data_IF_351655733832
#
_entry.id   IF_351655733832
#
_cell.length_a   1.000
_cell.length_b   1.000
_cell.length_c   1.000
_cell.angle_alpha   90.00
_cell.angle_beta   90.00
_cell.angle_gamma   90.00
#
_symmetry.space_group_name_H-M   'P 1'
#
loop_
_entity.id
_entity.type
_entity.pdbx_description
1 polymer ?
#
# COMPACT_ATOMS: atom_id res chain seq x y z
N UNK A 1 -13.76 -28.58 -13.46
CA UNK A 1 -12.82 -28.34 -14.28
C UNK A 1 -11.44 -28.26 -13.77
N UNK A 2 -11.07 -28.74 -14.31
CA UNK A 2 -9.59 -28.45 -14.16
C UNK A 2 -8.63 -27.69 -14.43
N UNK A 3 -7.89 -26.62 -13.62
CA UNK A 3 -6.91 -25.76 -13.85
C UNK A 3 -6.49 -26.10 -15.49
N UNK A 4 -6.27 -27.16 -15.65
CA UNK A 4 -5.85 -27.02 -17.56
C UNK A 4 -6.57 -26.80 -18.34
N UNK A 5 -7.68 -27.14 -17.84
CA UNK A 5 -8.97 -27.21 -18.88
C UNK A 5 -9.56 -25.65 -18.83
N UNK A 6 -9.45 -24.88 -17.56
CA UNK A 6 -9.98 -23.49 -17.97
C UNK A 6 -8.73 -22.58 -18.32
N UNK A 7 -7.47 -22.89 -18.15
CA UNK A 7 -6.60 -22.02 -18.70
C UNK A 7 -6.75 -22.54 -20.84
N UNK A 8 -6.97 -23.99 -21.18
CA UNK A 8 -7.23 -24.26 -22.11
C UNK A 8 -8.32 -23.22 -23.07
N UNK A 9 -9.24 -23.11 -22.26
CA UNK A 9 -10.80 -22.68 -22.45
C UNK A 9 -10.59 -20.63 -22.87
N UNK A 10 -9.50 -20.65 -21.53
CA UNK A 10 -9.11 -19.21 -21.92
C UNK A 10 -8.06 -18.77 -23.43
N UNK A 11 -6.99 -19.81 -23.44
CA UNK A 11 -6.21 -19.95 -24.32
C UNK A 11 -6.92 -19.13 -25.64
N UNK A 12 -8.16 -20.39 -25.63
CA UNK A 12 -8.85 -20.67 -26.96
C UNK A 12 -9.29 -19.35 -27.12
N UNK A 13 -10.46 -18.62 -26.24
CA UNK A 13 -11.04 -17.39 -26.27
C UNK A 13 -10.00 -16.30 -26.76
N UNK A 14 -8.86 -16.57 -26.36
CA UNK A 14 -7.57 -15.05 -26.55
C UNK A 14 -7.26 -15.19 -28.19
N UNK A 15 -6.88 -16.99 -28.39
CA UNK A 15 -6.31 -16.99 -29.93
C UNK A 15 -7.64 -16.92 -30.90
N UNK A 16 -9.05 -16.77 -30.43
CA UNK A 16 -9.96 -16.73 -31.34
C UNK A 16 -10.79 -15.08 -31.53
N UNK A 17 -9.86 -14.28 -30.39
CA UNK A 17 -9.87 -12.66 -30.34
C UNK A 17 -9.03 -12.39 -31.45
N UNK A 18 -7.74 -12.69 -31.06
CA UNK A 18 -6.83 -12.31 -32.13
C UNK A 18 -6.68 -12.51 -34.05
N UNK A 19 -7.66 -13.76 -33.95
CA UNK A 19 -7.40 -14.51 -35.20
C UNK A 19 -8.86 -13.79 -35.66
N UNK A 20 -9.70 -13.26 -35.05
CA UNK A 20 -10.73 -12.73 -35.19
C UNK A 20 -10.79 -11.00 -35.98
N UNK A 21 -9.63 -10.38 -34.83
CA UNK A 21 -9.15 -9.28 -35.61
C UNK A 21 -8.24 -9.21 -36.81
N UNK A 22 -7.47 -10.56 -36.69
CA UNK A 22 -6.69 -10.86 -38.10
C UNK A 22 -7.89 -10.51 -39.23
N UNK A 23 -8.40 -11.54 -39.26
CA UNK A 23 -9.50 -11.82 -40.49
C UNK A 23 -10.20 -10.39 -40.99
N UNK A 24 -10.49 -9.76 -39.95
CA UNK A 24 -11.29 -8.63 -40.28
C UNK A 24 -10.54 -7.67 -40.30
N UNK A 25 -9.29 -7.18 -40.47
CA UNK A 25 -8.57 -6.24 -40.74
C UNK A 25 -7.49 -6.20 -41.95
N UNK A 26 -7.54 -7.22 -42.37
CA UNK A 26 -6.94 -7.75 -43.67
C UNK A 26 -7.53 -7.62 -44.65
N UNK A 27 -7.02 -6.50 -45.60
CA UNK A 27 -7.71 -5.93 -46.87
C UNK A 27 -8.07 -6.70 -47.82
N UNK A 28 -7.40 -7.95 -47.65
CA UNK A 28 -7.41 -8.92 -48.76
C UNK A 28 -8.44 -9.92 -48.92
N UNK A 29 -9.44 -9.80 -47.78
CA UNK A 29 -10.45 -11.02 -47.36
C UNK A 29 -11.41 -10.47 -48.13
N UNK A 30 -12.48 -11.75 -48.31
CA UNK A 30 -13.36 -11.51 -48.54
C UNK A 30 -14.70 -10.78 -47.45
N UNK A 31 -15.18 -10.14 -48.00
CA UNK A 31 -16.18 -9.52 -47.39
C UNK A 31 -16.88 -10.60 -45.83
N UNK A 32 -17.13 -11.75 -46.70
CA UNK A 32 -17.95 -12.63 -45.25
C UNK A 32 -17.11 -13.71 -44.57
N UNK A 33 -15.47 -13.41 -44.92
CA UNK A 33 -14.48 -13.36 -44.23
C UNK A 33 -14.32 -12.28 -43.27
N UNK A 34 -14.15 -11.38 -42.83
CA UNK A 34 -14.31 -9.98 -42.40
C UNK A 34 -15.18 -9.96 -41.31
N UNK A 35 -16.54 -10.04 -42.12
CA UNK A 35 -18.00 -10.28 -41.52
C UNK A 35 -17.39 -11.29 -40.16
N UNK A 36 -17.10 -12.87 -40.57
CA UNK A 36 -17.14 -13.64 -39.86
C UNK A 36 -15.96 -13.23 -38.61
N UNK A 37 -14.91 -12.71 -38.83
CA UNK A 37 -13.33 -12.31 -38.09
C UNK A 37 -14.37 -11.63 -37.14
N UNK A 38 -14.97 -10.17 -37.56
CA UNK A 38 -16.25 -9.17 -36.81
C UNK A 38 -16.68 -9.78 -35.57
N UNK A 39 -17.42 -11.05 -35.74
CA UNK A 39 -18.37 -11.57 -35.00
C UNK A 39 -17.41 -12.49 -33.94
N UNK A 40 -16.54 -13.34 -35.00
CA UNK A 40 -15.80 -13.94 -33.43
C UNK A 40 -15.00 -12.84 -32.91
N UNK A 41 -14.27 -11.59 -32.93
CA UNK A 41 -13.43 -10.72 -32.12
C UNK A 41 -14.79 -10.64 -31.37
N UNK A 42 -15.84 -10.34 -31.62
CA UNK A 42 -16.69 -9.45 -30.87
C UNK A 42 -16.99 -10.67 -29.62
N UNK A 43 -17.38 -12.13 -29.86
CA UNK A 43 -17.83 -12.65 -29.03
C UNK A 43 -16.62 -13.43 -28.38
N UNK A 44 -15.80 -13.14 -28.73
CA UNK A 44 -14.28 -13.68 -27.47
C UNK A 44 -13.93 -12.49 -26.99
N UNK A 45 -14.38 -11.34 -27.57
CA UNK A 45 -13.99 -10.23 -26.29
C UNK A 45 -14.84 -9.84 -24.88
N UNK A 46 -15.98 -10.72 -24.88
CA UNK A 46 -16.92 -10.48 -23.44
C UNK A 46 -16.29 -11.50 -22.52
N UNK A 47 -15.50 -12.67 -22.69
CA UNK A 47 -15.01 -13.50 -21.84
C UNK A 47 -13.72 -13.43 -21.68
N UNK A 48 -12.78 -13.22 -22.28
CA UNK A 48 -11.77 -12.10 -22.27
C UNK A 48 -11.48 -10.96 -21.92
N UNK A 49 -12.69 -10.16 -22.27
CA UNK A 49 -12.66 -8.75 -21.17
C UNK A 49 -13.34 -8.78 -19.66
N UNK A 50 -14.35 -9.65 -19.72
CA UNK A 50 -14.96 -10.32 -18.84
C UNK A 50 -13.84 -10.57 -17.25
N UNK A 51 -12.97 -12.00 -17.79
CA UNK A 51 -11.80 -12.75 -17.10
C UNK A 51 -11.32 -11.62 -16.51
N UNK A 52 -10.18 -10.41 -17.64
CA UNK A 52 -9.58 -9.88 -17.05
C UNK A 52 -10.27 -8.64 -16.27
N UNK A 53 -11.49 -8.46 -16.71
CA UNK A 53 -12.17 -7.56 -15.44
C UNK A 53 -12.50 -8.22 -13.96
N UNK A 54 -12.65 -9.78 -14.18
CA UNK A 54 -12.85 -10.30 -13.17
C UNK A 54 -11.52 -10.72 -11.68
N UNK A 55 -10.58 -10.70 -12.65
CA UNK A 55 -9.22 -10.68 -12.34
C UNK A 55 -8.80 -9.25 -11.68
N UNK A 56 -9.17 -8.12 -12.23
CA UNK A 56 -9.26 -6.94 -12.06
C UNK A 56 -10.24 -6.73 -10.33
N UNK A 57 -11.57 -7.20 -10.26
CA UNK A 57 -12.48 -7.17 -9.33
C UNK A 57 -11.87 -7.80 -8.23
N UNK A 58 -11.60 -9.13 -8.43
CA UNK A 58 -10.56 -10.17 -7.67
C UNK A 58 -9.66 -9.70 -6.81
N UNK A 59 -8.27 -8.99 -7.65
CA UNK A 59 -7.18 -8.23 -7.24
C UNK A 59 -7.34 -6.60 -6.49
N UNK A 60 -8.75 -6.03 -6.99
CA UNK A 60 -9.03 -4.80 -6.30
C UNK A 60 -9.89 -4.58 -5.09
N UNK A 61 -10.13 -6.29 -4.22
CA UNK A 61 -11.14 -7.10 -3.09
C UNK A 61 -9.27 -6.59 -1.80
N UNK A 62 -8.92 -5.32 -1.46
CA UNK A 62 -8.40 -5.65 -0.08
C UNK A 62 -7.51 -6.53 0.48
N UNK A 63 -6.49 -6.32 0.04
CA UNK A 63 -5.10 -6.40 0.29
C UNK A 63 -4.08 -5.25 -0.34
N UNK A 64 -4.41 -3.92 0.53
CA UNK A 64 -3.47 -3.15 0.20
C UNK A 64 -2.42 -3.28 0.73
N UNK A 65 -0.88 -3.59 0.44
CA UNK A 65 0.14 -3.22 0.50
C UNK A 65 0.17 -1.96 0.82
N UNK A 66 0.51 -1.65 2.79
CA UNK A 66 0.67 -0.29 2.95
C UNK A 66 -0.43 0.91 3.22
N UNK A 67 -0.17 2.05 3.50
CA UNK A 67 -1.11 3.33 3.65
C UNK A 67 -1.51 3.84 1.61
N UNK A 68 -1.96 2.91 0.72
CA UNK A 68 -2.68 3.43 0.15
C UNK A 68 -3.14 4.28 -0.21
N UNK A 69 -3.41 5.92 -1.05
CA UNK A 69 -4.12 6.41 -1.23
C UNK A 69 -5.46 6.43 -1.54
N UNK A 70 -6.34 6.89 -0.83
CA UNK A 70 -7.83 6.66 -0.26
C UNK A 70 -8.90 7.55 -1.14
N UNK A 71 -9.18 8.04 -2.48
CA UNK A 71 -10.39 8.45 -3.08
C UNK A 71 -12.20 8.77 -2.82
N UNK A 72 -12.63 9.37 -2.19
CA UNK A 72 -14.02 8.74 -1.87
C UNK A 72 -14.12 7.46 -1.27
N UNK A 73 -13.46 6.99 -0.87
CA UNK A 73 -13.42 5.56 -0.11
C UNK A 73 -12.82 4.59 -1.18
N UNK A 74 -12.12 4.85 -2.06
CA UNK A 74 -11.99 3.71 -3.33
C UNK A 74 -10.15 3.82 -3.12
N UNK A 75 -9.37 2.93 -3.37
CA UNK A 75 -7.80 2.48 -3.73
C UNK A 75 -7.66 3.55 -5.14
N UNK A 76 -6.54 4.00 -4.90
CA UNK A 76 -5.87 4.95 -5.89
C UNK A 76 -4.86 4.98 -6.13
N UNK A 77 -4.39 4.23 -7.49
CA UNK A 77 -2.95 3.81 -7.79
C UNK A 77 -2.48 4.58 -9.25
N UNK A 78 -1.34 4.90 -9.25
CA UNK A 78 -0.87 5.66 -10.36
C UNK A 78 -1.37 4.80 -11.98
N UNK A 79 -2.02 5.27 -13.11
CA UNK A 79 -2.37 4.60 -14.34
C UNK A 79 -0.73 3.95 -14.77
N UNK A 80 -0.38 2.94 -15.46
CA UNK A 80 1.16 2.19 -15.89
C UNK A 80 1.17 3.05 -16.85
N UNK A 81 2.65 3.72 -17.04
CA UNK A 81 3.12 4.76 -18.01
C UNK A 81 4.63 3.95 -18.16
N UNK A 82 5.33 4.54 -19.52
CA UNK A 82 6.52 3.85 -19.94
C UNK A 82 7.20 5.75 -19.93
N UNK A 83 8.71 5.37 -19.45
CA UNK A 83 9.43 6.60 -19.48
C UNK A 83 10.53 6.47 -18.52
N UNK A 84 10.93 7.46 -17.96
CA UNK A 84 12.50 7.46 -17.26
C UNK A 84 11.80 8.10 -15.77
N UNK A 85 12.46 8.42 -14.70
CA UNK A 85 12.50 9.15 -13.50
C UNK A 85 11.86 8.80 -12.24
N UNK A 86 11.13 7.32 -12.42
CA UNK A 86 10.85 6.61 -11.60
C UNK A 86 11.42 5.22 -10.95
N UNK A 87 12.89 5.13 -11.74
CA UNK A 87 13.57 3.64 -11.42
C UNK A 87 14.77 4.36 -10.87
N UNK A 88 15.20 3.48 -9.99
CA UNK A 88 16.58 3.70 -9.29
C UNK A 88 18.15 2.46 -9.87
N UNK A 89 18.98 2.48 -9.50
CA UNK A 89 19.92 1.44 -9.99
C UNK A 89 19.73 -0.07 -9.66
N UNK A 90 18.88 -0.79 -8.98
CA UNK A 90 18.29 -1.82 -8.87
C UNK A 90 18.03 -2.84 -9.77
N UNK A 91 19.03 -3.83 -9.48
CA UNK A 91 19.46 -4.71 -10.80
C UNK A 91 19.38 -6.54 -10.48
N UNK A 92 18.02 -6.73 -10.28
CA UNK A 92 18.02 -8.33 -10.49
C UNK A 92 18.71 -9.23 -10.84
N UNK A 93 19.26 -10.34 -10.56
CA UNK A 93 19.78 -11.24 -11.64
C UNK A 93 18.55 -12.35 -12.27
N UNK A 94 18.58 -11.45 -13.58
CA UNK A 94 17.67 -12.28 -14.37
C UNK A 94 17.80 -13.23 -15.32
N UNK A 95 19.24 -13.96 -15.09
CA UNK A 95 19.74 -14.99 -15.71
C UNK A 95 19.21 -16.59 -15.06
N UNK A 96 19.01 -17.55 -16.47
CA UNK A 96 18.23 -18.80 -16.02
C UNK A 96 17.00 -18.37 -15.87
N UNK A 97 16.48 -17.13 -15.89
CA UNK A 97 14.61 -17.24 -16.06
C UNK A 97 14.34 -16.99 -17.10
N UNK A 98 13.15 -17.95 -16.91
CA UNK A 98 12.02 -18.16 -17.82
C UNK A 98 11.61 -16.66 -18.75
N UNK A 99 11.08 -16.44 -19.99
CA UNK A 99 10.47 -15.35 -20.26
C UNK A 99 8.88 -15.30 -19.76
N UNK A 100 8.57 -16.17 -19.51
CA UNK A 100 7.12 -16.22 -18.40
C UNK A 100 7.56 -16.03 -16.98
N UNK A 101 8.45 -16.42 -16.26
CA UNK A 101 8.98 -16.01 -15.14
C UNK A 101 8.77 -14.74 -14.98
N UNK A 102 9.91 -14.51 -15.94
CA UNK A 102 10.42 -13.10 -15.95
C UNK A 102 8.65 -11.90 -16.28
N UNK A 103 8.07 -12.35 -16.76
CA UNK A 103 6.73 -11.48 -17.18
C UNK A 103 5.78 -11.53 -15.64
N UNK A 104 6.25 -12.06 -14.64
CA UNK A 104 5.18 -12.90 -13.84
C UNK A 104 5.95 -11.74 -12.52
N UNK A 105 7.41 -11.79 -12.46
CA UNK A 105 8.12 -11.18 -11.73
C UNK A 105 8.06 -9.52 -11.85
N UNK A 106 8.03 -9.16 -13.07
CA UNK A 106 7.87 -8.36 -13.65
C UNK A 106 6.50 -7.70 -13.23
N UNK A 107 5.33 -8.27 -13.07
CA UNK A 107 3.71 -7.78 -12.86
C UNK A 107 3.71 -7.60 -11.78
N UNK A 108 4.92 -8.45 -10.90
CA UNK A 108 4.70 -8.58 -9.05
C UNK A 108 5.19 -7.04 -8.52
N UNK A 109 6.30 -6.79 -9.16
CA UNK A 109 6.81 -5.46 -8.79
C UNK A 109 6.03 -4.24 -9.61
N UNK A 110 5.91 -4.21 -10.61
CA UNK A 110 5.01 -2.81 -11.26
C UNK A 110 3.73 -3.13 -10.35
N UNK A 111 3.04 -3.94 -9.77
CA UNK A 111 2.11 -3.84 -8.98
C UNK A 111 2.29 -3.08 -7.59
N UNK A 112 3.49 -3.69 -6.73
CA UNK A 112 4.07 -3.00 -5.80
C UNK A 112 4.44 -1.56 -5.73
N UNK A 113 5.62 -1.46 -6.90
CA UNK A 113 5.50 -0.01 -7.43
C UNK A 113 4.26 0.99 -7.36
N UNK A 114 3.32 0.75 -8.39
CA UNK A 114 1.97 1.43 -8.28
C UNK A 114 0.95 1.66 -6.76
N UNK A 115 1.31 0.69 -5.89
CA UNK A 115 1.13 1.04 -4.38
C UNK A 115 1.83 1.76 -3.74
N UNK A 116 3.40 1.97 -3.51
CA UNK A 116 3.70 2.73 -3.33
C UNK A 116 4.21 4.08 -3.38
N UNK A 117 4.10 4.04 -4.60
CA UNK A 117 3.98 5.56 -5.52
C UNK A 117 2.26 6.23 -4.71
N UNK A 118 1.49 5.28 -4.64
CA UNK A 118 0.14 6.14 -4.41
C UNK A 118 -0.06 6.01 -2.44
N UNK A 119 1.41 5.69 -2.23
CA UNK A 119 1.56 5.97 -0.49
C UNK A 119 2.09 7.03 -0.23
N UNK A 120 2.81 7.90 -1.30
CA UNK A 120 3.17 9.22 -0.91
C UNK A 120 2.55 10.32 -1.51
N UNK A 121 1.22 10.75 -1.99
CA UNK A 121 -0.08 11.54 -1.65
C UNK A 121 -0.34 11.20 -0.14
N UNK A 122 -0.91 9.94 0.06
CA UNK A 122 -1.61 9.24 1.10
C UNK A 122 -1.06 9.94 2.49
N UNK A 123 0.04 10.09 2.33
CA UNK A 123 1.29 10.63 3.72
C UNK A 123 1.16 11.95 3.76
N UNK A 124 1.14 12.80 2.29
CA UNK A 124 1.14 14.16 1.81
C UNK A 124 -0.49 14.62 2.59
N UNK A 125 -1.53 13.80 2.37
CA UNK A 125 -2.91 14.11 2.61
C UNK A 125 -2.93 13.97 4.18
N UNK A 126 -2.19 12.93 4.88
CA UNK A 126 -2.42 13.12 6.21
C UNK A 126 -1.54 13.77 7.07
N UNK A 127 -0.59 14.51 6.43
CA UNK A 127 -0.21 15.93 7.06
C UNK A 127 -0.73 16.58 6.87
N UNK A 128 -1.54 17.00 5.74
CA UNK A 128 -2.55 17.86 5.70
C UNK A 128 -3.69 17.86 6.76
N UNK A 129 -3.89 16.79 6.82
CA UNK A 129 -4.85 16.78 7.63
C UNK A 129 -4.71 16.77 9.35
N UNK A 130 -3.46 16.60 9.36
CA UNK A 130 -3.12 16.82 10.96
C UNK A 130 -2.72 18.02 11.35
N UNK A 131 -2.16 18.46 10.31
CA UNK A 131 -1.66 20.09 10.44
C UNK A 131 -2.86 21.24 10.57
N UNK A 132 -4.34 20.56 9.84
CA UNK A 132 -5.54 20.95 10.34
C UNK A 132 -5.92 21.23 11.68
N UNK A 133 -5.61 20.25 12.36
CA UNK A 133 -6.08 19.35 13.37
C UNK A 133 -5.27 20.06 14.82
N UNK A 134 -4.35 20.59 14.19
CA UNK A 134 -3.26 21.21 15.38
C UNK A 134 -2.39 20.11 15.95
N UNK A 135 -2.02 19.22 15.05
CA UNK A 135 -1.02 18.12 15.77
C UNK A 135 0.45 18.85 15.78
N UNK A 136 0.74 18.06 16.98
CA UNK A 136 2.93 17.69 17.16
C UNK A 136 3.78 18.30 16.00
N UNK A 137 4.77 18.93 15.45
CA UNK A 137 5.24 19.05 14.57
C UNK A 137 6.06 17.81 14.24
N UNK A 138 6.49 16.51 15.01
CA UNK A 138 6.97 15.59 14.86
C UNK A 138 6.09 14.42 14.19
N UNK A 139 4.66 14.62 14.58
CA UNK A 139 3.77 13.52 13.30
C UNK A 139 3.80 14.16 11.97
N UNK A 140 3.91 15.47 11.41
CA UNK A 140 4.42 16.00 9.94
C UNK A 140 5.19 15.89 9.75
N UNK A 141 6.62 15.91 10.46
CA UNK A 141 7.60 15.47 10.08
C UNK A 141 7.81 14.23 9.64
N UNK A 142 7.45 13.12 10.98
CA UNK A 142 7.48 11.76 10.16
C UNK A 142 5.97 11.78 8.85
N UNK A 143 5.47 12.04 8.70
CA UNK A 143 4.31 11.92 7.61
C UNK A 143 5.23 12.05 6.62
N UNK A 144 6.11 13.20 6.08
CA UNK A 144 7.29 13.54 5.19
C UNK A 144 8.41 12.97 5.19
N UNK A 145 8.90 12.35 6.01
CA UNK A 145 9.77 10.90 6.31
C UNK A 145 8.98 9.82 5.39
N UNK A 146 8.20 9.51 5.84
CA UNK A 146 7.06 8.33 5.78
C UNK A 146 7.12 8.52 3.57
N UNK A 147 6.68 10.01 3.74
CA UNK A 147 6.45 10.11 1.96
C UNK A 147 7.79 10.06 1.38
N UNK A 148 8.67 10.34 1.65
CA UNK A 148 10.44 10.30 1.32
C UNK A 148 10.57 8.71 1.16
N UNK A 149 10.39 7.89 2.27
CA UNK A 149 10.56 6.25 2.05
C UNK A 149 9.71 5.60 1.01
N UNK A 150 8.12 6.17 1.24
CA UNK A 150 7.85 5.74 -0.47
C UNK A 150 7.98 6.09 -1.63
N UNK A 151 8.72 6.83 -1.68
CA UNK A 151 9.30 7.63 -3.23
C UNK A 151 10.28 6.53 -3.40
N UNK A 152 11.02 6.46 -2.10
CA UNK A 152 12.35 5.43 -2.43
C UNK A 152 11.97 3.80 -2.59
N UNK A 153 11.16 3.38 -2.32
CA UNK A 153 10.07 2.34 -2.69
C UNK A 153 9.47 2.16 -4.04
N UNK A 154 8.83 2.95 -4.29
CA UNK A 154 8.57 2.80 -5.52
C UNK A 154 9.52 3.22 -6.34
N UNK A 155 10.62 3.76 -6.67
CA UNK A 155 11.81 3.98 -7.40
C UNK A 155 11.75 2.54 -7.34
N UNK A 156 13.00 1.71 -6.58
CA UNK A 156 13.11 0.34 -6.36
C UNK A 156 12.11 -0.32 -6.81
N UNK A 157 11.09 -0.40 -6.55
CA UNK A 157 10.21 -1.38 -7.27
C UNK A 157 9.95 -1.08 -8.79
N UNK A 158 9.48 -0.16 -9.19
CA UNK A 158 10.07 0.74 -10.88
C UNK A 158 10.97 0.12 -11.79
N UNK A 159 12.46 -0.15 -10.66
CA UNK A 159 13.97 -0.21 -11.31
C UNK A 159 13.61 -2.15 -11.32
N UNK A 160 12.92 -2.79 -10.37
CA UNK A 160 12.61 -3.99 -10.04
C UNK A 160 11.89 -4.91 -11.27
N UNK A 161 10.76 -4.24 -11.54
CA UNK A 161 9.60 -4.34 -12.90
C UNK A 161 10.26 -4.37 -13.80
N UNK A 162 11.41 -2.80 -14.08
CA UNK A 162 11.56 -2.71 -15.51
C UNK A 162 12.99 -3.51 -16.01
N UNK A 163 14.16 -4.38 -15.00
CA UNK A 163 15.03 -5.25 -15.25
C UNK A 163 13.84 -6.70 -15.57
N UNK A 164 13.35 -6.74 -14.63
CA UNK A 164 11.98 -8.21 -15.19
C UNK A 164 11.90 -8.09 -16.28
N UNK A 165 10.80 -7.23 -16.88
CA UNK A 165 10.18 -6.92 -17.57
C UNK A 165 10.79 -6.75 -19.21
N UNK A 166 11.71 -6.35 -19.12
CA UNK A 166 12.14 -5.65 -20.15
C UNK A 166 12.47 -4.37 -20.34
N UNK A 167 11.35 -3.57 -19.90
CA UNK A 167 10.62 -2.34 -20.44
C UNK A 167 11.04 -1.13 -19.34
N UNK A 168 10.95 -0.45 -19.62
CA UNK A 168 11.16 1.12 -19.21
C UNK A 168 9.93 1.76 -18.30
N UNK A 169 9.53 1.26 -17.30
CA UNK A 169 8.42 1.87 -16.49
C UNK A 169 8.68 2.88 -15.92
N UNK A 170 7.81 3.98 -15.59
CA UNK A 170 7.82 4.79 -15.17
C UNK A 170 6.13 5.39 -13.94
N UNK A 171 6.54 5.96 -13.02
CA UNK A 171 5.05 6.44 -12.78
C UNK A 171 4.06 7.36 -13.53
N UNK A 172 2.67 6.62 -13.87
CA UNK A 172 1.94 7.37 -14.70
C UNK A 172 1.02 8.31 -13.86
N UNK A 173 -0.40 9.09 -14.34
CA UNK A 173 -0.78 9.92 -14.03
C UNK A 173 -1.91 9.41 -12.92
N UNK A 174 -2.24 9.74 -11.69
CA UNK A 174 -3.61 9.15 -10.98
C UNK A 174 -4.29 10.65 -10.90
N UNK A 175 -5.13 10.51 -12.04
CA UNK A 175 -6.05 11.52 -12.46
C UNK A 175 -6.94 12.30 -11.78
N UNK A 176 -7.51 11.23 -10.61
CA UNK A 176 -8.53 11.84 -9.24
C UNK A 176 -7.51 12.89 -8.62
N UNK A 177 -6.09 13.14 -8.56
CA UNK A 177 -5.62 13.89 -8.06
C UNK A 177 -5.66 15.19 -8.45
N UNK A 178 -6.11 15.49 -9.97
CA UNK A 178 -5.81 16.43 -10.84
C UNK A 178 -7.37 17.06 -10.78
N UNK A 179 -8.28 16.32 -10.23
CA UNK A 179 -9.53 16.48 -10.45
C UNK A 179 -9.46 17.83 -9.67
N UNK A 180 -10.20 18.90 -9.54
CA UNK A 180 -10.43 20.09 -8.53
C UNK A 180 -11.52 19.47 -7.02
N UNK A 181 -11.18 19.23 -6.39
CA UNK A 181 -12.13 19.40 -5.20
C UNK A 181 -13.30 19.51 -5.33
N UNK A 182 -14.28 18.69 -5.32
CA UNK A 182 -15.28 19.19 -4.75
C UNK A 182 -15.16 19.41 -3.50
N UNK A 183 -16.27 21.32 -3.21
CA UNK A 183 -15.99 22.03 -1.98
C UNK A 183 -16.04 21.10 -0.97
N UNK A 184 -15.08 21.32 -0.13
CA UNK A 184 -15.03 21.02 1.02
C UNK A 184 -16.41 21.05 1.97
N UNK A 185 -16.81 19.85 2.07
CA UNK A 185 -18.14 19.76 3.05
C UNK A 185 -17.78 20.54 4.29
N UNK A 186 -19.03 21.05 5.29
CA UNK A 186 -18.50 21.34 5.92
C UNK A 186 -17.84 20.94 7.18
N UNK A 187 -16.73 21.28 7.18
CA UNK A 187 -15.75 20.32 8.05
C UNK A 187 -16.52 20.03 9.53
N UNK A 188 -17.62 19.12 9.49
CA UNK A 188 -18.03 18.08 10.63
C UNK A 188 -16.83 17.96 11.74
N UNK A 189 -16.29 17.95 12.82
CA UNK A 189 -15.44 18.02 13.78
C UNK A 189 -15.82 16.23 13.93
N UNK A 190 -17.12 16.10 14.01
CA UNK A 190 -17.43 14.64 14.05
C UNK A 190 -16.89 13.59 13.51
N UNK A 191 -17.27 14.29 11.96
CA UNK A 191 -16.48 12.88 10.98
C UNK A 191 -14.92 13.20 10.51
N UNK A 192 -14.35 13.80 11.17
CA UNK A 192 -13.16 14.45 10.95
C UNK A 192 -11.98 13.05 11.85
N UNK A 193 -12.31 13.52 13.40
CA UNK A 193 -11.54 12.72 14.19
C UNK A 193 -12.32 10.99 13.45
N UNK A 194 -12.93 10.78 13.35
CA UNK A 194 -13.38 9.70 13.47
C UNK A 194 -12.93 8.83 11.85
N UNK A 195 -12.75 10.06 11.05
CA UNK A 195 -11.99 9.66 9.75
C UNK A 195 -10.43 9.15 9.92
N UNK A 196 -10.15 9.61 10.68
CA UNK A 196 -8.21 10.08 11.34
C UNK A 196 -8.02 8.62 11.95
N UNK A 197 -9.21 8.51 12.73
CA UNK A 197 -8.87 7.16 13.99
C UNK A 197 -8.55 5.81 13.01
N UNK A 198 -9.86 5.56 11.95
CA UNK A 198 -10.13 4.39 11.38
C UNK A 198 -9.30 4.21 10.20
N UNK A 199 -8.51 5.90 9.33
CA UNK A 199 -7.90 5.61 8.40
C UNK A 199 -6.26 5.35 9.02
N UNK A 200 -6.24 5.66 10.41
CA UNK A 200 -4.81 5.03 10.84
C UNK A 200 -4.90 3.63 11.55
N UNK A 201 -6.15 3.66 12.14
CA UNK A 201 -5.85 1.86 12.72
C UNK A 201 -6.15 0.91 11.35
N UNK A 202 -6.49 1.21 10.12
CA UNK A 202 -6.67 0.02 8.73
C UNK A 202 -5.99 0.09 8.20
N UNK A 203 -5.95 1.77 7.41
CA UNK A 203 -4.71 2.15 6.54
C UNK A 203 -3.17 2.30 7.16
N UNK A 204 -2.89 2.40 8.25
CA UNK A 204 -1.97 2.65 8.78
C UNK A 204 -1.39 1.28 9.61
N UNK A 205 -2.06 1.30 10.49
CA UNK A 205 -1.41 -0.31 11.63
C UNK A 205 -1.73 -1.26 11.08
N UNK A 206 -2.72 -2.00 10.54
CA UNK A 206 -2.90 -2.89 9.79
C UNK A 206 -1.92 -3.25 8.51
N UNK A 207 -2.57 -2.13 7.82
CA UNK A 207 -1.91 -2.01 6.15
C UNK A 207 -0.48 -2.64 6.34
N UNK A 208 0.22 -1.05 7.19
CA UNK A 208 1.37 -0.41 6.99
C UNK A 208 2.65 -2.41 7.77
N UNK A 209 1.67 -2.49 8.76
CA UNK A 209 2.32 -3.44 9.78
C UNK A 209 1.94 -5.11 8.66
N UNK A 210 1.11 -4.98 7.91
CA UNK A 210 1.21 -6.23 7.03
C UNK A 210 2.27 -6.45 6.08
N UNK A 211 2.28 -4.92 5.67
CA UNK A 211 3.65 -4.78 4.82
C UNK A 211 5.07 -4.99 5.28
N UNK A 212 5.07 -4.19 6.08
CA UNK A 212 6.57 -4.92 7.01
C UNK A 212 6.63 -6.21 7.12
N UNK A 213 5.56 -7.09 7.73
CA UNK A 213 5.68 -8.27 8.01
C UNK A 213 6.12 -9.32 6.67
N UNK A 214 5.39 -9.08 5.91
CA UNK A 214 5.12 -9.70 4.38
C UNK A 214 6.68 -8.95 3.87
N UNK A 215 6.63 -8.10 3.78
CA UNK A 215 8.67 -7.70 3.41
C UNK A 215 9.98 -8.75 4.17
N UNK A 216 9.44 -8.48 5.45
CA UNK A 216 10.11 -9.31 6.43
C UNK A 216 10.57 -10.57 6.09
N UNK A 217 9.11 -11.60 5.84
CA UNK A 217 9.59 -13.02 5.38
C UNK A 217 9.43 -13.03 3.73
N UNK A 218 9.25 -12.24 2.94
CA UNK A 218 9.70 -12.33 1.56
C UNK A 218 11.22 -12.02 1.30
N UNK A 219 12.02 -11.30 2.39
CA UNK A 219 13.28 -10.75 2.17
C UNK A 219 14.20 -12.12 2.91
N UNK A 220 13.54 -12.70 3.70
CA UNK A 220 13.89 -13.92 4.48
C UNK A 220 14.23 -15.44 3.87
N UNK A 221 12.94 -15.27 2.33
CA UNK A 221 13.10 -16.41 1.51
C UNK A 221 13.95 -16.07 -0.09
N UNK A 222 13.68 -14.74 0.33
CA UNK A 222 14.41 -14.24 -1.48
C UNK A 222 16.15 -14.62 -1.59
N UNK A 223 16.47 -15.66 -2.87
CA UNK A 223 17.59 -15.82 -3.25
C UNK A 223 18.27 -14.47 -3.63
N UNK A 224 18.04 -13.87 -4.54
CA UNK A 224 18.55 -12.27 -5.40
C UNK A 224 18.82 -11.69 -3.83
N UNK A 225 20.41 -11.22 -4.04
CA UNK A 225 20.82 -10.17 -2.73
C UNK A 225 19.93 -8.68 -3.02
N UNK A 226 19.79 -8.25 -4.57
CA UNK A 226 18.75 -7.27 -4.54
C UNK A 226 17.82 -6.98 -4.10
N UNK A 227 16.74 -8.52 -4.50
CA UNK A 227 15.16 -8.39 -3.64
C UNK A 227 15.22 -8.72 -2.64
N UNK A 228 16.51 -9.13 -1.72
CA UNK A 228 16.40 -9.48 -0.22
C UNK A 228 16.92 -7.93 0.59
N UNK A 229 17.70 -7.57 -0.29
CA UNK A 229 17.88 -5.62 0.49
C UNK A 229 16.85 -5.11 0.03
N UNK A 230 15.84 -5.14 -1.04
CA UNK A 230 15.09 -4.13 -1.27
C UNK A 230 13.62 -5.12 0.11
N UNK A 231 13.74 -5.78 0.27
CA UNK A 231 12.08 -6.00 0.62
C UNK A 231 12.63 -5.93 2.64
N UNK A 232 14.31 -5.94 2.62
CA UNK A 232 14.53 -5.59 4.36
C UNK A 232 14.21 -4.52 4.18
N UNK A 233 14.92 -3.55 3.16
CA UNK A 233 14.45 -2.02 4.04
C UNK A 233 12.92 -1.79 4.03
N UNK A 234 12.14 -2.19 2.83
CA UNK A 234 10.61 -2.13 3.17
C UNK A 234 10.17 -2.59 4.14
N UNK A 235 10.69 -3.55 4.80
CA UNK A 235 10.11 -4.18 6.05
C UNK A 235 10.42 -3.30 7.13
N UNK A 236 11.45 -2.53 7.43
CA UNK A 236 11.80 -1.86 8.50
C UNK A 236 10.95 -0.36 8.23
N UNK A 237 11.14 0.08 7.02
CA UNK A 237 10.39 1.81 6.86
C UNK A 237 8.92 1.33 6.96
N UNK A 238 8.71 0.27 6.65
CA UNK A 238 6.99 0.11 6.95
C UNK A 238 6.72 -0.18 8.08
N UNK A 239 7.36 -0.99 9.33
CA UNK A 239 7.32 -0.91 10.74
C UNK A 239 6.98 0.19 11.09
N UNK A 240 8.16 1.21 10.61
CA UNK A 240 8.06 2.68 11.44
C UNK A 240 6.34 3.51 10.91
N UNK A 241 6.03 3.14 9.81
CA UNK A 241 4.87 3.90 9.26
C UNK A 241 3.85 3.08 9.88
N UNK A 242 3.94 1.91 10.61
CA UNK A 242 2.35 0.97 11.29
C UNK A 242 2.70 2.20 12.75
N UNK A 243 4.08 2.42 13.46
CA UNK A 243 4.28 3.51 14.51
C UNK A 243 3.54 4.21 14.68
N UNK A 244 4.29 5.62 13.44
CA UNK A 244 3.42 6.59 13.34
C UNK A 244 2.06 6.69 13.18
N UNK A 245 1.17 5.71 12.67
CA UNK A 245 0.17 5.77 12.76
C UNK A 245 -0.49 4.73 14.21
N UNK A 246 0.34 4.48 15.12
CA UNK A 246 -0.57 4.24 16.52
C UNK A 246 -0.24 5.68 17.12
N UNK A 247 1.11 6.64 16.97
CA UNK A 247 1.16 8.02 17.44
C UNK A 247 -0.10 8.75 17.60
N UNK A 248 -0.54 9.02 15.89
CA UNK A 248 -1.45 9.22 15.28
C UNK A 248 -2.70 8.84 16.03
N UNK A 249 -3.29 7.46 16.30
CA UNK A 249 -4.40 7.44 17.08
C UNK A 249 -4.22 7.89 18.34
N UNK A 250 -2.99 8.01 18.97
CA UNK A 250 -2.98 8.64 20.12
C UNK A 250 -2.97 9.55 20.54
N UNK A 251 -2.53 10.57 19.85
CA UNK A 251 -2.85 12.09 19.30
C UNK A 251 -4.98 12.59 18.93
N UNK A 252 -4.91 11.55 18.82
CA UNK A 252 -6.46 11.68 17.98
C UNK A 252 -7.43 11.47 19.46
N UNK A 253 -6.75 10.70 20.59
CA UNK A 253 -7.59 9.48 21.19
C UNK A 253 -7.56 11.08 22.34
N UNK A 254 -6.48 12.06 22.23
CA UNK A 254 -6.06 12.39 23.36
C UNK A 254 -7.11 14.20 23.26
N UNK A 255 -6.87 14.23 21.88
CA UNK A 255 -7.92 15.77 21.48
C UNK A 255 -9.44 15.46 20.58
N UNK A 256 -9.56 14.38 20.61
CA UNK A 256 -10.57 14.20 19.76
C UNK A 256 -11.64 13.68 20.79
N UNK A 257 -11.24 13.40 22.18
CA UNK A 257 -11.62 12.53 23.53
C UNK A 257 -12.47 11.40 22.70
N UNK A 258 -13.85 11.94 23.57
CA UNK A 258 -15.50 10.56 23.22
C UNK A 258 -15.33 10.03 21.80
N UNK A 259 -15.34 11.26 20.41
CA UNK A 259 -15.60 10.79 19.33
C UNK A 259 -14.79 9.65 18.61
N UNK A 260 -13.28 9.96 19.14
CA UNK A 260 -11.98 9.21 18.45
C UNK A 260 -12.31 8.26 18.99
N UNK A 261 -13.00 7.97 20.67
CA UNK A 261 -12.72 6.65 21.41
C UNK A 261 -13.94 5.74 20.95
N UNK A 262 -14.96 6.35 20.57
CA UNK A 262 -16.10 5.55 19.48
C UNK A 262 -16.18 5.66 18.69
N UNK A 263 -15.15 5.99 17.35
CA UNK A 263 -14.61 5.32 16.52
C UNK A 263 -13.43 4.43 16.18
N UNK A 264 -12.65 4.26 17.57
CA UNK A 264 -11.57 3.53 17.56
C UNK A 264 -11.92 2.08 17.84
N UNK A 265 -13.36 2.25 18.37
CA UNK A 265 -14.71 1.21 18.93
C UNK A 265 -15.43 0.04 17.45
N UNK A 266 -15.50 1.32 16.62
CA UNK A 266 -16.25 1.25 15.10
C UNK A 266 -15.02 0.45 14.56
N UNK A 267 -13.53 1.24 14.31
CA UNK A 267 -12.69 0.51 13.24
C UNK A 267 -12.37 -0.88 13.78
N UNK A 268 -12.46 -1.19 15.41
CA UNK A 268 -12.26 -2.89 15.50
C UNK A 268 -13.20 -3.77 14.99
N UNK A 269 -14.47 -3.30 14.67
CA UNK A 269 -15.13 -4.13 14.51
C UNK A 269 -15.36 -4.33 13.16
N UNK A 270 -14.71 -3.32 12.08
CA UNK A 270 -14.08 -3.48 10.40
C UNK A 270 -12.96 -3.91 10.45
N UNK A 271 -11.73 -4.02 11.31
CA UNK A 271 -10.96 -4.86 11.43
C UNK A 271 -11.58 -6.68 11.52
N UNK A 272 -12.42 -7.09 12.16
CA UNK A 272 -12.61 -8.30 12.11
C UNK A 272 -13.13 -8.95 10.53
N UNK A 273 -13.95 -7.95 9.91
CA UNK A 273 -14.21 -8.59 8.70
C UNK A 273 -12.66 -8.45 7.52
N UNK A 274 -11.46 -8.08 7.84
CA UNK A 274 -10.82 -8.16 7.25
C UNK A 274 -9.84 -9.55 6.76
N UNK A 275 -9.88 -9.56 6.17
CA UNK A 275 -9.20 -11.04 5.04
C UNK A 275 -8.25 -11.05 4.45
N UNK A 276 -7.43 -12.31 3.87
CA UNK A 276 -6.81 -12.06 3.02
C UNK A 276 -7.18 -12.10 1.57
N UNK A 277 -7.75 -11.93 0.36
CA UNK A 277 -8.00 -12.32 -1.20
C UNK A 277 -7.41 -13.63 -1.35
N UNK A 278 -7.60 -14.46 -1.81
CA UNK A 278 -7.50 -15.74 -2.18
C UNK A 278 -7.20 -15.26 -3.97
N UNK A 279 -5.84 -14.91 -3.86
CA UNK A 279 -5.02 -15.14 -5.30
C UNK A 279 -5.09 -16.64 -5.97
N UNK A 280 -5.52 -16.39 -7.55
CA UNK A 280 -5.58 -17.81 -8.10
C UNK A 280 -3.93 -17.79 -8.23
N UNK A 281 -3.99 -19.38 -8.55
CA UNK A 281 -2.49 -20.08 -9.15
C UNK A 281 -2.19 -19.33 -10.47
N UNK A 282 -1.06 -18.84 -9.84
CA UNK A 282 -0.05 -18.89 -11.86
C UNK A 282 0.18 -20.07 -12.29
N UNK A 283 -0.57 -20.06 -13.84
CA UNK A 283 0.36 -21.23 -13.70
C UNK A 283 1.71 -21.23 -14.49
N UNK A 284 2.33 -21.78 -14.47
CA UNK A 284 3.66 -22.44 -15.35
C UNK A 284 5.00 -22.05 -14.44
N UNK A 285 4.15 -21.31 -12.81
CA UNK A 285 4.89 -21.13 -11.35
C UNK A 285 4.56 -21.46 -10.20
N UNK A 286 5.73 -22.23 -9.87
CA UNK A 286 5.33 -22.78 -8.15
C UNK A 286 5.68 -21.79 -7.47
N UNK A 287 5.01 -22.39 -6.18
CA UNK A 287 4.90 -21.26 -4.78
C UNK A 287 6.83 -21.45 -4.32
N UNK A 288 7.52 -22.14 -4.67
CA UNK A 288 8.95 -22.48 -4.29
C UNK A 288 9.62 -21.31 -5.27
N UNK A 289 9.16 -21.09 -6.33
CA UNK A 289 9.38 -19.95 -7.41
C UNK A 289 9.59 -19.10 -6.80
N UNK A 290 7.88 -18.80 -6.38
CA UNK A 290 7.60 -16.89 -6.06
C UNK A 290 8.27 -16.99 -4.44
N UNK A 291 8.60 -17.82 -3.81
CA UNK A 291 8.85 -17.82 -2.54
C UNK A 291 10.34 -17.33 -2.70
N UNK A 292 11.35 -17.68 -3.25
CA UNK A 292 12.32 -17.93 -3.49
C UNK A 292 12.78 -16.31 -4.50
N UNK A 293 11.88 -15.78 -4.75
CA UNK A 293 12.01 -14.42 -5.41
C UNK A 293 10.87 -13.72 -4.72
N UNK A 294 10.72 -13.73 -3.32
CA UNK A 294 10.22 -12.59 -2.37
C UNK A 294 8.81 -12.48 -2.23
N UNK A 295 8.01 -13.53 -3.33
CA UNK A 295 6.96 -13.60 -3.14
C UNK A 295 6.31 -14.82 -2.36
N UNK A 296 5.14 -14.17 -1.29
CA UNK A 296 4.97 -15.22 -0.69
C UNK A 296 3.44 -16.41 -1.06
N UNK A 297 3.79 -17.15 -0.27
CA UNK A 297 2.50 -18.45 -0.72
C UNK A 297 1.11 -17.52 0.09
N UNK A 298 -0.06 -18.08 -0.59
CA UNK A 298 -1.43 -17.46 0.08
C UNK A 298 -1.59 -17.85 1.57
N UNK A 299 -1.21 -19.28 1.93
CA UNK A 299 -1.23 -19.84 3.46
C UNK A 299 -0.70 -18.97 3.94
N UNK A 300 0.67 -18.45 3.76
CA UNK A 300 1.67 -17.46 4.66
C UNK A 300 1.03 -16.44 4.89
N UNK A 301 0.32 -15.66 3.34
CA UNK A 301 -0.12 -14.38 3.81
C UNK A 301 -1.25 -14.22 4.66
N UNK A 302 -2.59 -15.02 4.28
CA UNK A 302 -2.96 -15.66 5.25
C UNK A 302 -2.94 -16.01 7.31
N UNK A 303 -1.61 -16.80 7.25
CA UNK A 303 -1.28 -16.48 8.49
C UNK A 303 -1.08 -14.77 9.13
N UNK A 304 0.04 -14.37 8.25
CA UNK A 304 0.65 -13.15 8.83
C UNK A 304 -0.67 -12.15 9.01
N UNK A 305 -1.94 -12.24 8.14
CA UNK A 305 -2.48 -11.47 8.25
C UNK A 305 -3.50 -11.48 9.50
N UNK A 306 -3.97 -12.94 9.75
CA UNK A 306 -4.17 -13.51 11.16
C UNK A 306 -3.61 -12.48 12.77
N UNK A 307 -2.30 -12.78 12.28
CA UNK A 307 -1.50 -12.39 13.42
C UNK A 307 -1.09 -10.87 13.31
N UNK A 308 -1.00 -10.14 12.30
CA UNK A 308 -0.83 -8.56 12.26
C UNK A 308 -2.54 -8.36 13.02
N UNK A 309 -3.90 -8.67 12.85
CA UNK A 309 -4.89 -8.34 13.33
C UNK A 309 -5.38 -8.71 14.54
N UNK A 310 -4.94 -9.77 15.24
CA UNK A 310 -4.58 -10.23 16.52
C UNK A 310 -3.68 -9.34 16.94
N UNK A 311 -2.24 -8.62 16.66
CA UNK A 311 -1.78 -7.94 17.27
C UNK A 311 -2.28 -6.05 17.50
N UNK A 312 -2.87 -5.60 16.26
CA UNK A 312 -3.34 -4.65 15.88
C UNK A 312 -4.83 -4.71 16.94
N UNK A 313 -5.94 -5.79 16.87
CA UNK A 313 -6.75 -5.43 18.05
C UNK A 313 -6.06 -5.22 19.73
N UNK A 314 -5.52 -6.19 19.95
CA UNK A 314 -5.03 -6.16 21.11
C UNK A 314 -4.30 -4.77 21.65
N UNK A 315 -3.32 -4.16 20.56
CA UNK A 315 -3.14 -2.59 21.11
C UNK A 315 -4.08 -1.93 20.94
N UNK A 316 -5.20 -1.79 20.14
CA UNK A 316 -6.20 -0.86 19.74
C UNK A 316 -7.44 -1.39 21.32
N UNK A 317 -7.11 -2.31 21.68
CA UNK A 317 -7.95 -2.41 22.62
C UNK A 317 -7.61 -1.64 24.04
N UNK A 318 -6.06 -2.30 24.05
CA UNK A 318 -5.76 -1.75 24.98
C UNK A 318 -5.46 0.10 25.10
N UNK A 319 -5.55 0.86 24.53
CA UNK A 319 -5.72 1.95 24.34
C UNK A 319 -7.25 2.72 24.98
N UNK A 320 -8.16 1.81 24.85
CA UNK A 320 -9.55 1.77 24.93
C UNK A 320 -9.93 1.63 26.36
N UNK A 321 -8.56 0.77 26.85
CA UNK A 321 -9.01 0.48 28.85
C UNK A 321 -8.87 1.38 29.36
N UNK A 322 -10.34 1.78 30.45
CA UNK A 322 -9.41 2.49 31.24
C UNK A 322 -8.28 2.76 32.24
N UNK A 323 -7.92 4.26 32.37
CA UNK A 323 -6.61 4.47 32.64
C UNK A 323 -7.02 4.21 33.75
N UNK A 324 -6.20 3.17 34.80
CA UNK A 324 -6.26 2.80 35.92
C UNK A 324 -5.18 3.84 36.83
N UNK A 325 -4.98 4.53 36.84
CA UNK A 325 -4.41 5.91 37.06
C UNK A 325 -5.33 7.19 37.37
N UNK A 326 -6.58 6.71 38.33
CA UNK A 326 -7.25 7.72 38.93
C UNK A 326 -7.76 7.16 40.34
N UNK A 327 -6.67 6.70 41.01
CA UNK A 327 -7.46 7.01 42.53
C UNK A 327 -5.89 6.60 43.21
N UNK A 328 -4.85 7.34 43.51
CA UNK A 328 -4.16 7.94 44.38
C UNK A 328 -4.05 9.05 44.92
N UNK A 329 -5.32 9.64 45.43
CA UNK A 329 -5.51 10.75 46.49
C UNK A 329 -4.45 11.14 47.40
N UNK A 330 -3.10 11.45 47.01
CA UNK A 330 -2.37 11.98 48.03
C UNK A 330 -2.37 13.42 48.56
N UNK A 331 -2.15 13.19 50.18
CA UNK A 331 -2.67 14.58 50.77
C UNK A 331 -2.14 15.84 50.27
N UNK A 332 -2.75 17.24 50.35
CA UNK A 332 -2.81 18.18 49.92
C UNK A 332 -1.15 18.60 51.57
N UNK A 333 0.20 18.96 50.97
CA UNK A 333 0.46 19.48 52.03
C UNK A 333 1.79 19.67 50.96
N UNK A 334 1.95 21.19 50.79
CA UNK A 334 3.12 21.74 50.33
C UNK A 334 2.81 23.72 50.61
N UNK A 335 2.95 24.05 52.13
CA UNK A 335 2.95 25.41 52.01
C UNK A 335 4.08 26.63 51.79
N UNK A 336 3.92 27.23 51.28
CA UNK A 336 4.95 27.87 50.23
C UNK A 336 5.81 28.68 51.13
N UNK A 337 7.36 28.91 50.55
CA UNK A 337 8.03 30.09 51.17
C UNK A 337 8.83 30.45 49.94
N UNK A 338 8.88 31.95 49.92
CA UNK A 338 9.47 32.58 48.56
C UNK A 338 11.03 32.89 48.24
N UNK A 339 11.03 33.26 47.07
CA UNK A 339 11.92 34.08 46.17
C UNK A 339 13.82 34.10 46.75
N UNK A 340 14.57 33.45 45.89
CA UNK A 340 16.27 34.15 45.63
C UNK A 340 16.42 34.04 44.09
N UNK A 341 16.89 34.92 43.97
CA UNK A 341 17.71 35.62 42.11
C UNK A 341 18.78 35.10 42.40
N UNK A 342 19.08 34.69 41.46
CA UNK A 342 20.18 34.69 39.97
C UNK A 342 20.32 34.11 38.75
N UNK A 343 20.34 34.85 37.79
CA UNK A 343 21.62 35.08 37.25
C UNK A 343 22.40 34.35 37.34
N UNK A 344 22.98 34.07 35.85
CA UNK A 344 24.16 33.64 34.91
C UNK A 344 23.90 33.85 33.13
N UNK A 345 24.52 34.04 32.83
CA UNK A 345 24.22 34.24 31.36
C UNK A 345 25.50 33.13 31.01
N UNK A 346 25.39 32.32 29.68
CA UNK A 346 26.38 31.61 29.23
C UNK A 346 26.70 32.42 28.09
N UNK A 347 28.04 33.10 27.85
CA UNK A 347 28.30 33.66 26.64
C UNK A 347 28.31 32.75 25.23
N UNK A 348 28.08 32.89 24.20
CA UNK A 348 28.20 32.88 22.71
C UNK A 348 29.49 32.87 21.89
N UNK A 349 30.29 32.11 22.37
CA UNK A 349 32.06 32.21 21.09
C UNK A 349 31.67 31.82 19.93
N UNK A 350 32.07 32.56 19.13
CA UNK A 350 32.23 32.65 17.39
C UNK A 350 33.39 32.76 16.99
N UNK A 351 33.17 31.54 15.84
CA UNK A 351 33.99 30.91 15.28
C UNK A 351 36.01 31.55 15.05
N UNK A 352 37.07 30.75 14.59
CA UNK A 352 37.52 32.08 14.09
C UNK A 352 37.68 30.89 12.16
N UNK A 353 37.81 31.76 11.03
CA UNK A 353 37.67 31.62 9.88
C UNK A 353 39.24 31.21 9.61
N UNK A 354 39.28 29.97 8.72
CA UNK A 354 40.23 30.08 7.43
C UNK A 354 38.93 29.24 6.39
#
# INVERSE_FOLDING_TARGET
MDAAAVILVVLLFVVAFVWGLILMLQKRQPWGLRVLGGVMALVSAVPVGGLVFLVHLLCTTNLTKGRVLRLRGRTRVARRALGAGWADDAVPDVSGLTPWQRTVLGEVWMYSAGLEHASVPAFSKLSLKLSALGAPSELLEDCHLAALDEIRHARRCFALASAYSGVGWTAGTIPELGQGSTPPSPMDSGDTWARLVRGSLLDGCLAEGMASLVAGEGASRASDPVVRETLSVISEDEGRHAELAWDVIAFALQRGGRRAKDALRQALLALESQQTPALPRIPGVDEDFLARNGVLPQVELGRLMAVCIARTRARAEALLAPSNLSMRSGPSDFQGVPAASSRDAVPVEAAPRC
#
